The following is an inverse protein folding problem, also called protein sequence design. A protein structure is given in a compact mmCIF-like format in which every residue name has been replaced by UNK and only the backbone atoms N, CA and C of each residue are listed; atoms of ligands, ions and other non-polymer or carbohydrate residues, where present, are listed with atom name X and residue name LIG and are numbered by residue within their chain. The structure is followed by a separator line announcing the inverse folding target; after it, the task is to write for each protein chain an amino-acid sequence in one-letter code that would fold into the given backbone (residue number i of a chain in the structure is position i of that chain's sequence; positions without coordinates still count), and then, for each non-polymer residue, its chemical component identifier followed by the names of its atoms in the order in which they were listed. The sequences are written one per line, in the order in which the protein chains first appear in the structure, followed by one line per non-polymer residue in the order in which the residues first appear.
data_IF_035137098733
#
_entry.id   IF_035137098733
#
_cell.length_a   1.000
_cell.length_b   1.000
_cell.length_c   1.000
_cell.angle_alpha   90.00
_cell.angle_beta   90.00
_cell.angle_gamma   90.00
#
_symmetry.space_group_name_H-M   'P 1'
#
loop_
_entity.id
_entity.type
_entity.pdbx_description
1 polymer ?
#
# COMPACT_ATOMS: atom_id res chain seq x y z
N UNK A 1 31.72 -23.73 28.46
CA UNK A 1 32.39 -23.29 29.51
C UNK A 1 32.06 -21.74 29.70
N UNK A 2 30.87 -21.58 30.67
CA UNK A 2 30.88 -19.91 30.80
C UNK A 2 31.98 -19.25 31.60
N UNK A 3 32.18 -17.83 31.54
CA UNK A 3 33.31 -17.63 32.11
C UNK A 3 32.77 -17.70 33.17
N UNK A 4 34.25 -17.42 34.09
CA UNK A 4 33.98 -17.88 35.86
C UNK A 4 34.19 -19.17 36.30
N UNK A 5 33.50 -19.85 35.37
CA UNK A 5 33.16 -21.79 35.74
C UNK A 5 34.19 -22.65 36.68
N UNK A 6 35.38 -22.12 35.72
CA UNK A 6 36.60 -22.44 36.55
C UNK A 6 37.15 -21.93 37.90
N UNK A 7 36.89 -20.76 38.22
CA UNK A 7 37.18 -19.89 39.15
C UNK A 7 35.87 -20.24 40.40
N UNK A 8 34.61 -21.06 39.95
CA UNK A 8 33.80 -21.34 41.16
C UNK A 8 33.93 -22.73 41.36
N UNK A 9 34.76 -23.22 40.78
CA UNK A 9 35.11 -24.28 41.27
C UNK A 9 36.75 -24.61 42.52
N UNK A 10 37.42 -23.41 41.56
CA UNK A 10 38.23 -23.56 42.65
C UNK A 10 38.38 -23.10 44.02
N UNK A 11 37.18 -21.92 43.97
CA UNK A 11 36.45 -21.61 45.31
C UNK A 11 35.82 -22.67 46.00
N UNK A 12 34.83 -23.02 45.47
CA UNK A 12 34.39 -24.40 45.67
C UNK A 12 35.32 -25.24 46.52
N UNK A 13 36.29 -25.81 45.77
CA UNK A 13 37.69 -26.59 46.54
C UNK A 13 38.16 -26.22 47.49
N UNK A 14 38.65 -24.77 47.53
CA UNK A 14 38.91 -23.73 48.58
C UNK A 14 37.53 -23.77 50.14
N UNK A 15 36.61 -23.84 49.92
CA UNK A 15 35.91 -23.90 50.97
C UNK A 15 35.38 -25.47 51.63
N UNK A 16 35.66 -26.44 50.26
CA UNK A 16 35.49 -27.81 51.17
C UNK A 16 36.60 -28.09 51.68
N UNK A 17 38.19 -27.85 51.41
CA UNK A 17 39.44 -27.76 52.15
C UNK A 17 38.93 -27.22 53.69
N UNK A 18 38.40 -26.01 53.81
CA UNK A 18 38.14 -25.28 55.03
C UNK A 18 37.17 -25.94 55.90
N UNK A 19 36.38 -26.38 54.95
CA UNK A 19 35.13 -27.15 55.68
C UNK A 19 35.28 -28.29 56.12
N UNK A 20 36.47 -28.84 55.74
CA UNK A 20 36.59 -30.36 56.19
C UNK A 20 37.83 -30.37 57.50
N UNK A 21 38.56 -28.92 57.54
CA UNK A 21 39.37 -28.76 58.06
C UNK A 21 39.65 -29.55 60.08
N UNK A 22 40.11 -29.90 60.42
CA UNK A 22 40.47 -29.98 61.66
C UNK A 22 39.81 -29.29 63.00
N UNK A 23 39.26 -29.42 63.87
CA UNK A 23 39.06 -28.45 65.16
C UNK A 23 40.03 -28.52 66.23
N UNK A 24 40.80 -27.87 66.71
CA UNK A 24 41.26 -27.77 67.83
C UNK A 24 40.72 -27.77 68.81
N UNK A 25 41.76 -29.41 69.74
CA UNK A 25 41.24 -29.18 70.83
C UNK A 25 41.40 -28.11 72.15
N UNK A 26 40.02 -27.82 72.47
CA UNK A 26 39.73 -26.78 73.58
C UNK A 26 38.93 -25.19 72.93
N UNK A 27 38.96 -25.68 71.51
CA UNK A 27 38.94 -24.11 70.53
C UNK A 27 37.19 -24.28 69.97
N UNK A 28 36.54 -24.51 70.93
CA UNK A 28 35.16 -23.83 70.70
C UNK A 28 34.26 -23.67 68.95
N UNK A 29 34.94 -25.07 68.49
CA UNK A 29 34.21 -25.91 66.96
C UNK A 29 34.19 -24.27 66.38
N UNK A 30 34.83 -23.33 66.07
CA UNK A 30 34.94 -22.22 65.20
C UNK A 30 36.61 -21.79 64.06
N UNK A 31 37.35 -23.16 64.81
CA UNK A 31 38.57 -22.29 64.11
C UNK A 31 38.91 -24.09 63.10
N UNK A 32 39.67 -23.82 62.07
CA UNK A 32 39.66 -25.13 61.75
C UNK A 32 41.35 -25.23 61.40
N UNK A 33 41.98 -26.53 61.46
CA UNK A 33 43.31 -26.85 60.97
C UNK A 33 43.16 -27.49 59.81
N UNK A 34 43.68 -26.57 58.62
CA UNK A 34 43.66 -26.87 57.23
C UNK A 34 45.28 -26.99 56.97
N UNK A 35 45.91 -27.57 55.62
CA UNK A 35 46.97 -27.63 55.19
C UNK A 35 47.14 -26.15 54.37
N UNK A 36 48.07 -25.08 54.78
CA UNK A 36 48.54 -24.08 54.12
C UNK A 36 48.95 -24.13 52.82
N UNK A 37 49.93 -25.50 52.60
CA UNK A 37 49.89 -25.54 51.36
C UNK A 37 49.66 -25.89 50.05
N UNK A 38 48.14 -26.77 50.36
CA UNK A 38 47.21 -27.04 49.48
C UNK A 38 46.27 -25.83 49.28
N UNK A 39 45.80 -24.65 50.33
CA UNK A 39 45.24 -23.64 50.03
C UNK A 39 45.98 -22.70 49.47
N UNK A 40 47.72 -22.46 49.51
CA UNK A 40 48.47 -21.43 48.83
C UNK A 40 48.48 -22.08 47.15
N UNK A 41 48.33 -23.28 46.66
CA UNK A 41 47.90 -24.08 45.42
C UNK A 41 46.70 -23.66 44.67
N UNK A 42 45.51 -23.59 45.94
CA UNK A 42 44.61 -23.16 44.80
C UNK A 42 44.26 -21.48 44.56
N UNK A 43 44.79 -21.01 45.90
CA UNK A 43 44.99 -19.07 45.61
C UNK A 43 45.76 -18.75 44.24
N UNK A 44 46.92 -19.62 44.21
CA UNK A 44 48.13 -19.30 43.24
C UNK A 44 47.34 -19.61 41.68
N UNK A 45 46.71 -20.77 41.61
CA UNK A 45 45.31 -21.29 40.27
C UNK A 45 44.62 -20.51 40.22
N UNK A 46 43.54 -19.86 41.44
CA UNK A 46 42.68 -18.09 41.11
C UNK A 46 43.79 -17.40 40.52
N UNK A 47 44.62 -16.99 41.14
CA UNK A 47 45.37 -15.86 40.53
C UNK A 47 46.07 -16.01 39.12
N UNK A 48 46.10 -16.84 38.88
CA UNK A 48 46.57 -17.26 37.26
C UNK A 48 45.29 -17.61 36.67
N UNK A 49 44.56 -17.84 36.49
CA UNK A 49 42.97 -17.57 35.93
C UNK A 49 42.35 -16.44 35.78
N UNK A 50 41.95 -15.83 37.09
CA UNK A 50 41.50 -14.65 37.48
C UNK A 50 41.91 -13.65 36.29
N UNK A 51 42.26 -13.13 36.02
CA UNK A 51 43.07 -12.66 34.82
C UNK A 51 42.25 -12.60 33.60
N UNK A 52 42.54 -13.77 32.86
CA UNK A 52 42.18 -13.61 31.68
C UNK A 52 40.47 -14.31 31.70
N UNK A 53 39.86 -14.83 32.71
CA UNK A 53 38.56 -14.97 33.20
C UNK A 53 37.53 -13.59 33.22
N UNK A 54 38.38 -12.71 33.65
CA UNK A 54 37.63 -11.33 33.89
C UNK A 54 37.79 -10.32 32.99
N UNK A 55 38.95 -10.74 31.66
CA UNK A 55 39.20 -10.03 30.44
C UNK A 55 37.73 -10.89 29.66
N UNK A 56 37.52 -11.97 29.52
CA UNK A 56 36.65 -12.62 28.37
C UNK A 56 35.17 -12.14 29.10
N UNK A 57 34.88 -12.20 30.62
CA UNK A 57 33.58 -11.42 31.31
C UNK A 57 33.62 -9.88 30.55
N UNK A 58 34.11 -9.33 30.23
CA UNK A 58 34.53 -7.97 29.79
C UNK A 58 34.07 -7.83 27.97
N UNK A 59 34.93 -8.73 27.90
CA UNK A 59 34.67 -8.80 26.73
C UNK A 59 33.25 -9.13 25.60
N UNK A 60 32.86 -9.81 26.40
CA UNK A 60 31.07 -10.40 26.51
C UNK A 60 30.56 -9.51 26.43
N UNK A 61 30.41 -8.76 27.82
CA UNK A 61 29.64 -7.32 27.75
C UNK A 61 29.60 -6.14 26.95
N UNK A 62 31.01 -6.48 26.60
CA UNK A 62 30.73 -5.16 25.49
C UNK A 62 30.63 -5.95 24.05
N UNK A 63 30.88 -7.35 23.56
CA UNK A 63 30.42 -7.61 22.58
C UNK A 63 28.87 -8.07 22.58
N UNK A 64 27.88 -7.66 23.41
CA UNK A 64 26.46 -8.01 23.75
C UNK A 64 26.63 -6.19 23.87
N UNK A 65 26.77 -5.47 23.89
CA UNK A 65 26.35 -4.00 23.92
C UNK A 65 26.42 -4.04 22.44
N UNK A 66 27.26 -4.38 21.64
CA UNK A 66 27.65 -3.80 20.08
C UNK A 66 27.08 -4.20 18.98
N UNK A 67 26.12 -5.92 19.96
CA UNK A 67 25.03 -6.68 19.13
C UNK A 67 23.78 -6.25 19.38
N UNK A 68 23.63 -5.43 20.16
CA UNK A 68 22.16 -4.66 21.03
C UNK A 68 22.21 -3.39 19.80
N UNK A 69 23.16 -2.52 19.80
CA UNK A 69 23.23 -1.73 19.51
C UNK A 69 23.11 -1.85 17.82
N UNK A 70 23.90 -2.91 17.22
CA UNK A 70 23.52 -2.79 15.34
C UNK A 70 22.15 -3.59 15.26
N UNK A 71 21.60 -4.68 16.36
CA UNK A 71 20.56 -4.54 16.40
C UNK A 71 19.55 -3.65 15.91
N UNK A 72 19.79 -3.16 17.52
CA UNK A 72 18.92 -1.61 17.31
C UNK A 72 18.87 -0.65 15.94
N UNK A 73 19.69 -0.60 15.46
CA UNK A 73 19.86 0.27 14.22
C UNK A 73 19.43 -0.26 13.31
N UNK A 74 19.44 -1.71 12.97
CA UNK A 74 18.99 -2.65 12.06
C UNK A 74 17.78 -2.63 11.73
N UNK A 75 16.85 -2.33 13.31
CA UNK A 75 15.53 -2.47 13.26
C UNK A 75 14.97 -0.97 12.85
N UNK A 76 14.95 -0.32 13.05
CA UNK A 76 15.15 1.75 12.79
C UNK A 76 15.58 1.48 11.67
N UNK A 77 16.28 0.99 10.78
CA UNK A 77 16.72 1.81 9.39
C UNK A 77 15.27 0.29 8.53
N UNK A 78 15.11 -0.73 9.12
CA UNK A 78 13.77 -1.66 8.58
C UNK A 78 12.60 -0.54 8.77
N UNK A 79 12.48 -0.19 9.95
CA UNK A 79 11.51 0.61 9.69
C UNK A 79 10.99 2.15 9.21
N UNK A 80 12.47 2.36 8.98
CA UNK A 80 12.20 3.68 8.28
C UNK A 80 11.92 2.92 6.74
N UNK A 81 12.72 2.21 6.25
CA UNK A 81 12.64 1.06 4.79
C UNK A 81 10.92 1.20 4.59
N UNK A 82 10.50 0.85 5.53
CA UNK A 82 9.18 0.05 5.63
C UNK A 82 8.13 1.11 5.13
N UNK A 83 8.14 1.99 6.15
CA UNK A 83 7.67 3.57 6.08
C UNK A 83 7.53 4.07 5.19
N UNK A 84 9.12 4.07 4.13
CA UNK A 84 9.13 4.86 2.86
C UNK A 84 8.35 4.50 1.93
N UNK A 85 8.08 3.23 2.36
CA UNK A 85 7.61 2.04 0.44
C UNK A 85 5.79 2.19 1.13
N UNK A 86 5.88 2.12 2.43
CA UNK A 86 4.09 2.75 2.89
C UNK A 86 3.77 3.84 2.07
N UNK A 87 4.72 5.18 2.08
CA UNK A 87 4.05 6.47 1.54
C UNK A 87 4.28 6.25 0.28
N UNK A 88 4.92 5.67 -0.59
CA UNK A 88 5.02 5.29 -1.85
C UNK A 88 3.75 4.42 -1.99
N UNK A 89 3.57 3.56 -1.85
CA UNK A 89 1.94 2.43 -2.34
C UNK A 89 0.95 3.42 -2.10
N UNK A 90 0.70 3.97 -0.78
CA UNK A 90 -0.24 5.19 -0.56
C UNK A 90 -0.59 6.39 -1.68
N UNK A 91 0.67 6.63 -2.39
CA UNK A 91 0.72 7.58 -3.03
C UNK A 91 0.06 7.14 -4.51
N UNK A 92 0.78 5.98 -4.48
CA UNK A 92 0.33 5.35 -6.21
C UNK A 92 -1.41 4.77 -6.25
N UNK A 93 -1.86 4.18 -4.77
CA UNK A 93 -3.41 3.88 -4.92
C UNK A 93 -4.32 5.22 -4.73
N UNK A 94 -3.73 6.62 -4.30
CA UNK A 94 -4.36 7.84 -4.61
C UNK A 94 -4.00 8.06 -6.39
N UNK A 95 -3.22 7.94 -6.78
CA UNK A 95 -3.15 8.38 -8.31
C UNK A 95 -4.06 7.07 -8.80
N UNK A 96 -4.13 6.37 -8.69
CA UNK A 96 -5.53 5.30 -9.32
C UNK A 96 -6.45 5.27 -8.88
N UNK A 97 -6.51 5.82 -8.23
CA UNK A 97 -8.16 6.46 -7.94
C UNK A 97 -8.84 7.50 -8.33
N UNK A 98 -7.62 8.69 -8.42
CA UNK A 98 -8.07 9.98 -9.27
C UNK A 98 -8.35 9.72 -10.77
N UNK A 99 -7.62 8.67 -11.18
CA UNK A 99 -6.98 8.51 -12.13
C UNK A 99 -9.09 7.73 -12.73
N UNK A 100 -9.31 6.74 -12.05
CA UNK A 100 -10.41 5.72 -12.45
C UNK A 100 -11.89 6.99 -11.69
N UNK A 101 -11.38 7.70 -11.24
CA UNK A 101 -12.78 8.89 -11.39
C UNK A 101 -12.94 9.83 -11.87
N UNK A 102 -11.59 10.24 -12.51
CA UNK A 102 -11.78 10.74 -13.89
C UNK A 102 -12.06 10.15 -15.10
N UNK A 103 -11.83 8.77 -14.94
CA UNK A 103 -12.15 8.08 -16.14
C UNK A 103 -13.39 7.76 -16.45
N UNK A 104 -14.29 7.98 -14.66
CA UNK A 104 -16.06 7.63 -14.58
C UNK A 104 -16.58 8.90 -15.34
N UNK A 105 -15.75 10.33 -14.74
CA UNK A 105 -16.33 11.14 -14.99
C UNK A 105 -16.41 11.54 -16.96
N UNK A 106 -15.53 11.10 -17.01
CA UNK A 106 -15.11 11.28 -18.84
C UNK A 106 -16.39 10.03 -19.57
N UNK A 107 -16.49 8.65 -18.86
CA UNK A 107 -17.68 8.09 -19.32
C UNK A 107 -19.03 9.43 -19.50
N UNK A 108 -19.03 9.00 -17.97
CA UNK A 108 -20.38 9.99 -17.75
C UNK A 108 -20.78 11.04 -18.77
N UNK A 109 -19.55 11.67 -18.81
CA UNK A 109 -19.47 13.29 -20.05
C UNK A 109 -19.96 12.67 -21.70
N UNK A 110 -19.12 11.76 -21.62
CA UNK A 110 -19.21 11.20 -22.94
C UNK A 110 -20.39 10.24 -23.09
N UNK A 111 -21.39 9.74 -22.37
CA UNK A 111 -22.60 9.41 -22.31
C UNK A 111 -23.68 10.23 -22.45
N UNK A 112 -23.64 11.43 -22.09
CA UNK A 112 -24.33 12.69 -21.73
C UNK A 112 -24.77 13.00 -23.16
N UNK A 113 -23.07 13.26 -23.58
CA UNK A 113 -22.85 14.06 -24.77
C UNK A 113 -23.89 13.57 -25.85
N UNK A 114 -23.44 11.56 -25.93
CA UNK A 114 -23.79 11.05 -27.09
C UNK A 114 -25.61 11.29 -27.05
N UNK A 115 -26.07 11.32 -25.93
CA UNK A 115 -27.82 11.37 -25.82
C UNK A 115 -27.72 12.68 -26.24
N UNK A 116 -27.16 13.93 -25.70
CA UNK A 116 -28.00 14.76 -26.41
C UNK A 116 -27.64 15.73 -27.88
N UNK A 117 -26.36 15.00 -28.51
CA UNK A 117 -26.11 14.46 -29.78
C UNK A 117 -27.00 13.49 -30.55
N UNK A 118 -27.73 12.89 -30.05
CA UNK A 118 -28.52 11.64 -30.63
C UNK A 118 -30.37 12.80 -30.85
N UNK A 119 -30.79 12.92 -29.88
CA UNK A 119 -31.69 14.17 -29.40
C UNK A 119 -31.83 15.41 -30.14
N UNK A 120 -30.65 16.35 -30.40
CA UNK A 120 -30.58 17.11 -30.98
C UNK A 120 -30.93 16.95 -32.72
N UNK A 121 -30.35 15.97 -33.24
CA UNK A 121 -30.09 15.08 -34.62
C UNK A 121 -31.38 14.85 -34.71
N UNK A 122 -32.31 13.86 -34.24
CA UNK A 122 -33.56 13.34 -33.89
C UNK A 122 -34.47 15.03 -34.40
N UNK A 123 -34.28 16.03 -33.44
CA UNK A 123 -35.17 16.79 -33.79
C UNK A 123 -35.00 18.07 -34.74
N UNK A 124 -33.92 18.03 -35.25
CA UNK A 124 -32.96 18.84 -36.73
C UNK A 124 -33.66 18.01 -37.65
N UNK A 125 -33.69 16.48 -37.73
CA UNK A 125 -34.54 15.74 -38.91
C UNK A 125 -36.22 15.59 -38.79
N UNK A 126 -36.45 16.17 -37.72
CA UNK A 126 -37.92 16.31 -37.65
C UNK A 126 -38.46 17.57 -38.10
N UNK A 127 -37.88 18.41 -37.84
CA UNK A 127 -38.04 19.96 -38.36
C UNK A 127 -38.00 20.02 -39.90
N UNK A 128 -36.83 19.29 -40.60
CA UNK A 128 -36.09 19.27 -41.64
C UNK A 128 -37.72 18.48 -42.71
N UNK A 129 -37.97 17.66 -42.07
CA UNK A 129 -38.94 16.94 -42.78
C UNK A 129 -40.32 17.55 -42.56
N UNK A 130 -40.74 18.14 -41.48
CA UNK A 130 -42.01 19.02 -41.37
C UNK A 130 -41.78 20.19 -42.80
N UNK A 131 -40.62 20.78 -42.57
CA UNK A 131 -40.53 21.83 -43.93
C UNK A 131 -40.80 21.33 -45.39
N UNK A 132 -40.00 19.64 -45.29
CA UNK A 132 -40.54 19.15 -46.52
C UNK A 132 -41.86 18.95 -47.22
N UNK A 133 -42.41 18.82 -45.96
CA UNK A 133 -44.14 17.87 -45.86
C UNK A 133 -44.91 19.47 -46.47
N UNK A 134 -44.63 20.47 -45.93
CA UNK A 134 -45.28 21.67 -46.14
C UNK A 134 -44.92 21.99 -47.49
N UNK A 135 -43.81 21.75 -47.75
CA UNK A 135 -43.27 22.65 -49.33
C UNK A 135 -44.23 21.33 -49.95
N UNK A 136 -44.24 19.82 -49.91
CA UNK A 136 -45.05 18.99 -50.96
C UNK A 136 -46.40 19.37 -50.87
N UNK A 137 -46.84 19.43 -49.78
CA UNK A 137 -48.55 19.72 -49.58
C UNK A 137 -48.89 21.19 -50.31
N UNK A 138 -47.98 22.46 -50.39
CA UNK A 138 -47.77 23.41 -51.16
C UNK A 138 -47.77 23.11 -53.01
N UNK A 139 -47.37 22.02 -53.58
CA UNK A 139 -47.20 21.95 -54.43
C UNK A 139 -48.17 20.79 -55.02
N UNK A 140 -48.86 20.08 -54.39
CA UNK A 140 -49.53 18.96 -54.40
C UNK A 140 -50.72 20.49 -54.78
N UNK A 141 -51.64 21.16 -53.82
CA UNK A 141 -51.86 21.96 -54.14
C UNK A 141 -52.05 22.68 -55.40
N UNK A 142 -50.91 23.36 -55.81
CA UNK A 142 -50.70 24.22 -57.50
C UNK A 142 -51.11 22.78 -58.06
N UNK A 143 -50.55 21.50 -58.21
CA UNK A 143 -50.96 21.02 -59.44
C UNK A 143 -52.68 20.42 -59.31
N UNK A 144 -52.75 20.66 -58.13
CA UNK A 144 -54.59 20.63 -58.16
C UNK A 144 -54.99 21.52 -58.16
N UNK A 145 -54.44 22.61 -58.52
CA UNK A 145 -55.34 23.81 -58.93
C UNK A 145 -54.83 24.24 -60.40
N UNK A 146 -54.41 23.52 -61.54
CA UNK A 146 -53.68 23.42 -62.59
C UNK A 146 -54.48 22.63 -62.94
N UNK A 147 -54.87 21.65 -62.39
CA UNK A 147 -55.30 20.22 -62.88
C UNK A 147 -56.81 20.75 -63.16
N UNK A 148 -57.31 21.58 -62.12
CA UNK A 148 -59.04 22.05 -61.74
C UNK A 148 -59.30 23.03 -62.69
N UNK A 149 -58.19 23.95 -63.19
CA UNK A 149 -58.20 25.21 -64.59
C UNK A 149 -58.47 24.27 -66.08
N UNK A 150 -57.75 22.94 -66.25
CA UNK A 150 -57.84 22.57 -67.42
C UNK A 150 -58.78 21.69 -67.60
N UNK A 151 -59.63 20.90 -66.77
CA UNK A 151 -60.70 20.43 -66.35
C UNK A 151 -61.82 21.88 -66.84
N UNK A 152 -61.97 22.00 -66.36
CA UNK A 152 -62.85 23.43 -66.22
C UNK A 152 -62.90 23.94 -68.23
N UNK A 153 -61.08 24.30 -68.28
CA UNK A 153 -61.25 24.70 -69.66
C UNK A 153 -61.89 23.80 -70.65
N UNK A 154 -62.09 22.55 -70.00
CA UNK A 154 -62.02 21.23 -71.12
C UNK A 154 -63.91 20.76 -70.93
N UNK A 155 -64.30 21.74 -70.34
CA UNK A 155 -65.87 21.74 -70.49
C UNK A 155 -66.63 22.31 -72.26
N UNK A 156 -67.92 21.51 -72.14
CA UNK A 156 -68.47 22.25 -74.07
C UNK A 156 -68.22 22.86 -74.66
N UNK A 157 -67.01 22.77 -75.72
CA UNK A 157 -67.20 23.61 -76.81
C UNK A 157 -68.46 24.48 -77.25
N UNK A 158 -68.45 25.61 -76.42
CA UNK A 158 -69.15 26.02 -77.17
C UNK A 158 -69.85 26.60 -78.75
N UNK A 159 -70.32 25.23 -79.79
CA UNK A 159 -70.67 25.86 -80.61
C UNK A 159 -72.32 26.81 -81.04
N UNK A 160 -71.75 27.53 -81.25
CA UNK A 160 -72.62 28.48 -82.28
C UNK A 160 -71.75 29.72 -82.80
N UNK A 161 -70.90 29.23 -83.84
CA UNK A 161 -70.90 30.21 -84.85
C UNK A 161 -72.14 30.48 -85.42
N UNK A 162 -72.47 31.77 -85.76
CA UNK A 162 -73.43 32.61 -86.48
C UNK A 162 -72.70 34.26 -86.78
N UNK A 163 -72.32 33.94 -88.03
CA UNK A 163 -71.77 36.00 -88.69
C UNK A 163 -72.71 36.15 -89.66
N UNK A 164 -73.29 37.27 -89.08
CA UNK A 164 -74.28 38.01 -90.42
C UNK A 164 -73.64 38.63 -90.71
N UNK A 165 -73.52 38.85 -92.51
CA UNK A 165 -72.75 39.85 -93.57
C UNK A 165 -72.21 41.04 -93.34
#
# INVERSE_FOLDING_TARGET
MQPGEEIESLVDELEQIVSEGKVPFGGGGQKRIVDAQEVYEILDEIRRVFPQEFADARRIVKEEGETLDRAQQQADAIIADAQQQAMILAGDQEVVRIAQQQADDIRDQASQYERDTRYNAEEYADTVLAHLEDNLKSLTSSVGRVRQTLDENSGPRNQTNNVPW
#
